data_IF_508398239123
#
_entry.id   IF_508398239123
#
_cell.length_a   1.000
_cell.length_b   1.000
_cell.length_c   1.000
_cell.angle_alpha   90.00
_cell.angle_beta   90.00
_cell.angle_gamma   90.00
#
_symmetry.space_group_name_H-M   'P 1'
#
loop_
_entity.id
_entity.type
_entity.pdbx_description
1 polymer ?
#
# COMPACT_ATOMS: atom_id res chain seq x y z
N UNK A 1 78.76 -26.10 -25.53
CA UNK A 1 77.49 -25.85 -25.55
C UNK A 1 76.09 -25.99 -25.90
N UNK A 2 75.91 -25.81 -23.98
CA UNK A 2 74.43 -26.31 -23.89
C UNK A 2 73.13 -25.36 -24.42
N UNK A 3 72.45 -26.71 -24.99
CA UNK A 3 71.19 -26.12 -25.32
C UNK A 3 69.89 -25.68 -24.42
N UNK A 4 69.91 -24.34 -23.90
CA UNK A 4 68.89 -24.12 -23.41
C UNK A 4 67.12 -24.61 -23.99
N UNK A 5 67.24 -25.58 -23.60
CA UNK A 5 65.85 -26.56 -24.54
C UNK A 5 64.68 -25.95 -23.39
N UNK A 6 64.80 -25.70 -22.35
CA UNK A 6 63.91 -25.73 -21.10
C UNK A 6 63.30 -24.58 -20.85
N UNK A 7 62.98 -23.10 -22.13
CA UNK A 7 62.50 -22.04 -21.77
C UNK A 7 61.27 -22.29 -22.44
N UNK A 8 60.89 -23.09 -23.83
CA UNK A 8 59.81 -23.14 -24.04
C UNK A 8 59.18 -24.14 -23.67
N UNK A 9 59.24 -25.07 -22.76
CA UNK A 9 58.54 -26.10 -22.07
C UNK A 9 57.56 -25.47 -21.21
N UNK A 10 58.15 -24.79 -20.55
CA UNK A 10 57.69 -23.97 -19.50
C UNK A 10 57.08 -22.50 -19.54
N UNK A 11 57.62 -22.24 -20.40
CA UNK A 11 56.50 -21.23 -21.18
C UNK A 11 54.50 -22.03 -21.46
N UNK A 12 54.89 -23.13 -22.17
CA UNK A 12 54.10 -23.55 -23.12
C UNK A 12 52.62 -24.33 -21.43
N UNK A 13 53.97 -24.52 -20.64
CA UNK A 13 53.00 -25.14 -19.23
C UNK A 13 52.40 -23.92 -18.35
N UNK A 14 52.84 -22.90 -18.36
CA UNK A 14 52.41 -21.58 -17.67
C UNK A 14 51.01 -21.13 -18.95
N UNK A 15 51.28 -21.24 -19.97
CA UNK A 15 50.09 -20.70 -21.16
C UNK A 15 48.79 -21.46 -21.05
N UNK A 16 49.13 -22.99 -21.11
CA UNK A 16 48.30 -23.73 -21.13
C UNK A 16 47.25 -23.56 -19.71
N UNK A 17 48.20 -23.38 -18.72
CA UNK A 17 47.80 -23.32 -16.73
C UNK A 17 46.66 -22.35 -16.96
N UNK A 18 47.10 -21.01 -17.99
CA UNK A 18 46.32 -19.34 -17.62
C UNK A 18 45.15 -20.06 -18.99
N UNK A 19 45.18 -20.72 -20.21
CA UNK A 19 43.92 -20.90 -20.63
C UNK A 19 43.05 -21.93 -19.75
N UNK A 20 43.36 -22.55 -19.51
CA UNK A 20 42.34 -23.71 -18.50
C UNK A 20 41.94 -22.84 -17.57
N UNK A 21 42.87 -21.94 -16.90
CA UNK A 21 41.77 -21.00 -15.95
C UNK A 21 40.56 -19.92 -16.85
N UNK A 22 41.63 -19.67 -17.77
CA UNK A 22 40.31 -18.84 -18.36
C UNK A 22 39.06 -19.58 -18.84
N UNK A 23 39.33 -20.67 -19.66
CA UNK A 23 38.25 -21.81 -19.56
C UNK A 23 37.58 -22.02 -18.61
N UNK A 24 37.58 -22.28 -17.58
CA UNK A 24 37.36 -22.54 -16.18
C UNK A 24 36.21 -20.86 -15.69
N UNK A 25 36.55 -20.05 -16.12
CA UNK A 25 36.13 -18.60 -16.10
C UNK A 25 35.00 -18.68 -16.86
N UNK A 26 35.02 -18.84 -18.34
CA UNK A 26 34.12 -18.72 -18.80
C UNK A 26 33.14 -19.60 -19.00
N UNK A 27 33.39 -21.00 -18.76
CA UNK A 27 32.57 -22.21 -18.29
C UNK A 27 31.69 -21.43 -17.31
N UNK A 28 32.01 -20.94 -16.08
CA UNK A 28 31.20 -20.71 -15.54
C UNK A 28 30.11 -19.29 -15.63
N UNK A 29 30.56 -18.52 -16.58
CA UNK A 29 29.84 -17.64 -16.93
C UNK A 29 28.94 -17.92 -17.64
N UNK A 30 28.87 -19.28 -18.80
CA UNK A 30 28.30 -19.57 -19.82
C UNK A 30 27.06 -20.33 -18.62
N UNK A 31 27.79 -20.95 -17.81
CA UNK A 31 26.25 -21.26 -16.90
C UNK A 31 25.92 -20.43 -16.22
N UNK A 32 26.21 -19.37 -15.47
CA UNK A 32 25.39 -18.21 -14.90
C UNK A 32 24.16 -17.63 -15.70
N UNK A 33 24.87 -17.31 -17.14
CA UNK A 33 24.08 -16.46 -18.48
C UNK A 33 23.29 -17.56 -18.96
N UNK A 34 23.19 -18.78 -19.13
CA UNK A 34 22.62 -19.55 -20.16
C UNK A 34 21.68 -20.65 -19.53
N UNK A 35 22.51 -21.37 -18.75
CA UNK A 35 21.86 -22.50 -17.50
C UNK A 35 21.25 -21.73 -15.87
N UNK A 36 21.24 -21.03 -15.49
CA UNK A 36 21.08 -20.11 -14.35
C UNK A 36 20.13 -18.98 -14.65
N UNK A 37 20.48 -18.34 -16.19
CA UNK A 37 20.04 -17.37 -16.06
C UNK A 37 18.33 -17.12 -16.07
N UNK A 38 17.49 -18.29 -16.58
CA UNK A 38 15.84 -17.96 -16.89
C UNK A 38 15.51 -17.75 -14.74
N UNK A 39 16.08 -18.82 -13.98
CA UNK A 39 15.66 -19.07 -12.64
C UNK A 39 16.10 -17.50 -12.38
N UNK A 40 17.77 -17.22 -12.03
CA UNK A 40 17.84 -15.53 -11.99
C UNK A 40 17.15 -14.23 -12.43
N UNK A 41 16.55 -14.52 -13.04
CA UNK A 41 15.66 -13.77 -13.92
C UNK A 41 14.31 -13.74 -13.30
N UNK A 42 13.43 -15.13 -13.04
CA UNK A 42 12.47 -15.30 -12.49
C UNK A 42 12.37 -14.72 -10.95
N UNK A 43 13.41 -15.01 -10.08
CA UNK A 43 14.14 -14.32 -9.24
C UNK A 43 13.87 -12.96 -8.88
N UNK A 44 14.52 -12.22 -10.14
CA UNK A 44 14.55 -10.95 -10.14
C UNK A 44 12.69 -10.36 -10.38
N UNK A 45 12.39 -10.93 -11.08
CA UNK A 45 10.72 -10.76 -11.57
C UNK A 45 9.78 -10.54 -10.58
N UNK A 46 9.56 -11.89 -9.72
CA UNK A 46 9.32 -12.08 -8.63
C UNK A 46 9.81 -10.89 -6.93
N UNK A 47 10.62 -10.43 -7.22
CA UNK A 47 11.42 -9.71 -5.98
C UNK A 47 10.79 -8.22 -6.56
N UNK A 48 11.03 -7.92 -7.97
CA UNK A 48 10.86 -6.09 -8.41
C UNK A 48 9.17 -5.72 -8.40
N UNK A 49 8.86 -7.07 -8.97
CA UNK A 49 7.30 -6.86 -9.61
C UNK A 49 6.23 -6.55 -8.08
N UNK A 50 5.55 -6.07 -7.51
CA UNK A 50 4.96 -5.94 -6.59
C UNK A 50 3.42 -6.31 -7.11
N UNK A 51 2.23 -6.98 -6.61
CA UNK A 51 0.78 -7.07 -6.58
C UNK A 51 0.21 -6.05 -5.50
N UNK A 52 -0.14 -4.82 -6.00
CA UNK A 52 -0.72 -3.78 -5.18
C UNK A 52 -2.28 -3.90 -5.48
N UNK A 53 -2.75 -4.28 -3.98
CA UNK A 53 -4.16 -4.64 -4.35
C UNK A 53 -4.99 -3.26 -4.50
N UNK A 54 -6.06 -3.02 -5.05
CA UNK A 54 -6.72 -1.52 -5.08
C UNK A 54 -7.95 -2.17 -4.38
N UNK A 55 -8.49 -1.45 -3.39
CA UNK A 55 -9.67 -1.50 -2.46
C UNK A 55 -10.81 -0.58 -3.30
N UNK A 56 -12.20 -1.56 -3.29
CA UNK A 56 -13.17 -1.53 -3.74
C UNK A 56 -14.41 -0.68 -2.86
N UNK A 57 -14.43 0.52 -3.22
CA UNK A 57 -15.59 1.37 -2.42
C UNK A 57 -17.08 0.25 -2.67
N UNK A 58 -17.05 0.24 -0.76
CA UNK A 58 -18.38 -0.25 -0.30
C UNK A 58 -20.07 0.14 -1.13
N UNK A 59 -21.05 -0.21 -1.78
CA UNK A 59 -21.82 0.54 -1.94
C UNK A 59 -23.05 0.81 -1.04
N UNK A 60 -23.41 1.73 -1.32
CA UNK A 60 -24.57 3.28 -0.62
C UNK A 60 -25.58 2.52 -0.15
N UNK A 61 -26.15 2.40 1.36
CA UNK A 61 -27.20 1.65 1.76
C UNK A 61 -28.17 3.03 1.81
N UNK A 62 -29.50 2.46 1.41
CA UNK A 62 -30.32 4.48 1.09
C UNK A 62 -31.85 3.70 1.06
N UNK A 63 -32.53 4.79 2.15
CA UNK A 63 -33.87 4.70 1.62
C UNK A 63 -34.87 5.71 0.93
N UNK A 64 -35.60 5.39 0.29
CA UNK A 64 -36.44 6.81 0.24
C UNK A 64 -37.61 7.41 0.98
N UNK A 65 -37.47 8.73 1.27
CA UNK A 65 -38.67 9.42 2.15
C UNK A 65 -40.08 9.07 1.29
N UNK A 66 -41.28 9.37 2.20
CA UNK A 66 -42.50 9.35 1.60
C UNK A 66 -42.40 10.99 0.19
N UNK A 67 -41.25 11.69 0.34
CA UNK A 67 -41.16 12.99 -0.36
C UNK A 67 -40.74 12.27 -2.07
N UNK A 68 -40.06 11.07 -1.71
CA UNK A 68 -39.45 10.47 -2.70
C UNK A 68 -37.58 11.20 -2.82
N UNK A 69 -37.24 11.35 -1.42
CA UNK A 69 -35.71 12.10 -1.46
C UNK A 69 -34.93 10.82 -0.84
N UNK A 70 -33.51 10.47 -1.01
CA UNK A 70 -32.74 9.52 -1.04
C UNK A 70 -32.16 10.30 0.38
N UNK A 71 -32.78 9.44 1.37
CA UNK A 71 -32.08 9.07 2.69
C UNK A 71 -30.77 8.14 2.63
N UNK A 72 -29.48 9.13 2.99
CA UNK A 72 -28.21 7.59 3.28
C UNK A 72 -28.16 7.45 4.61
N UNK A 73 -28.40 5.57 5.00
CA UNK A 73 -28.16 5.27 6.17
C UNK A 73 -26.79 4.60 6.46
N UNK A 74 -25.85 4.56 5.15
CA UNK A 74 -24.69 3.65 5.30
C UNK A 74 -23.69 4.03 3.96
N UNK A 75 -22.82 4.93 4.00
CA UNK A 75 -22.26 5.17 3.10
C UNK A 75 -20.54 5.24 3.05
N UNK A 76 -20.03 4.96 1.80
CA UNK A 76 -18.44 4.39 2.05
C UNK A 76 -17.54 6.03 1.99
N UNK A 77 -16.77 6.54 2.70
CA UNK A 77 -15.89 7.89 2.74
C UNK A 77 -14.46 7.52 1.95
N UNK A 78 -14.05 8.01 0.69
CA UNK A 78 -12.75 7.94 0.57
C UNK A 78 -11.68 8.76 1.31
N UNK A 79 -11.03 7.85 2.52
CA UNK A 79 -9.87 8.56 2.78
C UNK A 79 -8.60 8.15 3.01
N UNK A 80 -7.50 8.69 2.75
CA UNK A 80 -6.14 8.00 2.62
C UNK A 80 -5.29 7.75 3.76
N UNK A 81 -4.66 6.77 3.96
CA UNK A 81 -3.55 6.05 5.07
C UNK A 81 -2.45 6.76 4.55
N UNK A 82 -1.67 7.59 5.24
CA UNK A 82 -0.55 8.27 4.98
C UNK A 82 0.19 7.62 5.80
N UNK A 83 1.82 7.43 5.02
CA UNK A 83 2.80 6.47 5.91
C UNK A 83 3.98 6.88 4.86
N UNK A 84 5.21 6.48 5.86
CA UNK A 84 6.37 6.66 5.20
C UNK A 84 7.03 5.29 4.77
N UNK A 85 8.17 5.45 3.68
CA UNK A 85 9.17 4.68 3.88
C UNK A 85 10.27 5.14 4.73
N UNK A 86 10.42 4.92 5.59
CA UNK A 86 11.68 5.14 6.24
C UNK A 86 13.48 5.06 5.36
N UNK A 87 13.59 4.41 4.21
CA UNK A 87 14.67 3.92 3.52
C UNK A 87 15.14 5.05 2.66
N UNK A 88 13.64 5.70 2.29
CA UNK A 88 13.33 6.44 1.49
C UNK A 88 13.75 8.03 1.78
N UNK A 89 13.81 8.44 3.10
CA UNK A 89 13.72 9.73 3.78
C UNK A 89 15.44 10.12 3.33
N UNK A 90 15.31 11.38 2.65
CA UNK A 90 16.49 12.50 3.42
C UNK A 90 16.41 13.12 4.62
N UNK A 91 17.87 13.27 4.68
CA UNK A 91 17.92 14.24 6.14
C UNK A 91 17.27 15.98 5.86
N UNK A 92 17.46 16.39 4.78
CA UNK A 92 16.51 17.90 4.35
C UNK A 92 15.25 17.58 4.71
N UNK A 93 14.51 16.10 4.88
CA UNK A 93 13.06 16.40 4.57
C UNK A 93 12.61 16.71 6.60
N UNK A 94 13.87 16.39 7.08
CA UNK A 94 13.41 16.83 8.69
C UNK A 94 12.96 17.81 9.33
N UNK A 95 13.62 18.82 8.45
CA UNK A 95 13.18 20.76 8.70
C UNK A 95 11.88 20.59 8.35
N UNK A 96 11.11 19.57 7.74
CA UNK A 96 9.36 20.20 7.26
C UNK A 96 8.54 19.19 8.29
N UNK A 97 9.42 18.19 8.56
CA UNK A 97 8.18 17.35 10.04
C UNK A 97 7.43 18.88 10.93
N UNK A 98 8.22 19.70 11.41
CA UNK A 98 6.94 21.04 12.24
C UNK A 98 5.63 21.11 11.24
N UNK A 99 5.64 21.30 10.16
CA UNK A 99 4.96 21.74 8.86
C UNK A 99 3.82 20.52 9.06
N UNK A 100 4.37 19.45 9.28
CA UNK A 100 3.56 18.16 8.84
C UNK A 100 2.84 17.99 9.72
N UNK A 101 3.43 18.22 10.96
CA UNK A 101 2.70 18.23 12.41
C UNK A 101 1.65 18.84 12.79
N UNK A 102 1.65 19.82 12.05
CA UNK A 102 0.77 20.79 12.29
C UNK A 102 -0.48 20.94 10.88
N UNK A 103 -0.11 20.47 9.92
CA UNK A 103 -1.05 19.97 8.95
C UNK A 103 -1.78 18.52 9.02
N UNK A 104 -1.31 17.48 10.11
CA UNK A 104 -1.77 16.33 10.80
C UNK A 104 -2.85 16.53 11.82
N UNK A 105 -2.29 17.69 12.73
CA UNK A 105 -2.67 18.11 13.92
C UNK A 105 -2.25 17.10 14.95
N UNK A 106 -1.11 16.45 14.81
CA UNK A 106 -0.42 15.23 15.41
C UNK A 106 0.74 16.30 16.00
N UNK A 107 1.01 15.64 17.51
CA UNK A 107 2.40 15.91 18.09
C UNK A 107 3.73 15.96 17.60
N UNK A 108 4.49 16.56 17.66
CA UNK A 108 5.70 16.65 16.48
C UNK A 108 6.55 15.39 16.98
N UNK A 109 6.50 15.05 18.40
CA UNK A 109 7.14 14.08 19.08
C UNK A 109 6.73 12.89 18.53
N UNK A 110 5.29 12.90 17.77
CA UNK A 110 4.95 11.10 17.25
C UNK A 110 5.63 10.96 16.28
N UNK A 111 5.27 12.33 15.27
CA UNK A 111 6.09 12.49 13.98
C UNK A 111 7.33 11.74 13.96
N UNK A 112 8.13 12.67 14.74
CA UNK A 112 9.56 12.58 14.90
C UNK A 112 9.89 10.44 15.07
N UNK A 113 9.03 10.56 15.88
CA UNK A 113 9.19 9.07 16.29
C UNK A 113 8.67 8.11 14.97
N UNK A 114 8.53 8.09 14.30
CA UNK A 114 7.08 7.43 12.97
C UNK A 114 8.62 7.90 12.28
N UNK A 115 9.61 8.60 12.19
CA UNK A 115 9.91 9.04 11.14
C UNK A 115 11.44 8.43 11.65
N UNK A 116 11.52 7.76 12.68
CA UNK A 116 12.75 7.24 12.96
C UNK A 116 14.13 8.05 13.52
N UNK A 117 13.48 9.75 13.69
CA UNK A 117 14.28 10.70 14.25
C UNK A 117 14.34 10.76 15.53
N UNK A 118 15.07 10.59 16.27
CA UNK A 118 15.49 10.78 18.07
C UNK A 118 15.71 12.41 18.01
N UNK A 119 15.41 13.50 18.00
CA UNK A 119 16.04 14.98 18.52
C UNK A 119 16.70 15.21 17.63
N UNK A 120 16.15 15.47 16.13
CA UNK A 120 16.87 15.35 14.53
C UNK A 120 18.21 14.63 14.38
N UNK A 121 18.03 13.48 14.89
CA UNK A 121 19.26 12.54 14.31
C UNK A 121 18.03 11.45 13.84
N UNK A 122 18.93 10.83 12.83
CA UNK A 122 18.51 9.12 12.37
C UNK A 122 18.90 8.46 12.82
N UNK A 123 18.10 7.48 13.88
CA UNK A 123 18.99 6.35 14.02
C UNK A 123 18.37 5.03 13.68
N UNK A 124 19.59 5.44 12.50
CA UNK A 124 19.47 3.58 11.37
C UNK A 124 20.17 2.53 12.28
N UNK A 125 18.93 1.88 12.96
CA UNK A 125 19.14 1.04 13.69
C UNK A 125 19.01 -0.03 12.25
N UNK A 126 19.69 -1.15 12.50
CA UNK A 126 19.73 -2.23 11.17
C UNK A 126 18.79 -3.23 10.44
N UNK A 127 17.88 -3.26 12.05
CA UNK A 127 16.01 -3.50 11.94
C UNK A 127 15.27 -2.15 11.12
N UNK A 128 15.66 -1.41 10.97
CA UNK A 128 14.99 -0.06 10.19
C UNK A 128 15.09 -0.33 8.97
N UNK A 129 15.87 -1.23 7.73
CA UNK A 129 15.59 -1.69 6.61
C UNK A 129 14.91 -2.31 6.21
N UNK A 130 14.19 -3.66 7.05
CA UNK A 130 13.47 -4.63 6.53
C UNK A 130 12.08 -4.03 6.93
N UNK A 131 11.90 -2.39 8.03
CA UNK A 131 10.48 -1.84 8.10
C UNK A 131 10.09 -0.99 7.04
N UNK A 132 9.69 -0.87 5.86
CA UNK A 132 9.35 -0.56 4.58
C UNK A 132 7.95 1.05 4.56
N UNK A 133 7.03 0.26 5.61
CA UNK A 133 5.91 1.29 5.80
C UNK A 133 5.88 1.47 7.06
N UNK A 134 5.60 2.61 7.74
CA UNK A 134 5.39 3.05 9.13
C UNK A 134 4.03 3.65 8.65
N UNK A 135 3.56 3.58 9.50
CA UNK A 135 1.74 4.11 9.17
C UNK A 135 1.87 5.31 10.17
N UNK A 136 1.54 7.03 9.57
CA UNK A 136 1.71 8.36 10.03
C UNK A 136 0.12 8.49 10.83
N UNK A 137 -1.10 8.44 9.75
CA UNK A 137 -2.12 8.55 10.28
C UNK A 137 -3.09 7.84 9.00
N UNK A 138 -4.49 6.99 9.73
CA UNK A 138 -5.46 6.17 8.66
C UNK A 138 -6.18 6.80 8.19
N UNK A 139 -6.04 8.39 8.57
CA UNK A 139 -7.65 9.16 8.18
C UNK A 139 -7.36 10.81 7.62
N UNK A 140 -6.93 10.68 6.53
CA UNK A 140 -6.27 11.75 5.85
C UNK A 140 -7.74 12.31 4.64
N UNK A 141 -8.51 13.35 4.56
CA UNK A 141 -8.90 13.80 3.41
C UNK A 141 -8.38 14.20 2.34
N UNK A 142 -8.77 13.81 1.28
CA UNK A 142 -7.87 14.44 0.16
C UNK A 142 -7.21 15.94 0.09
N UNK A 143 -8.42 16.57 0.08
CA UNK A 143 -7.51 18.06 0.31
C UNK A 143 -6.60 18.36 1.18
N UNK A 144 -6.25 17.79 2.42
CA UNK A 144 -5.16 17.78 3.91
C UNK A 144 -4.07 16.78 2.88
N UNK A 145 -4.56 15.84 1.95
CA UNK A 145 -3.63 14.96 1.46
C UNK A 145 -2.44 15.64 0.50
N UNK A 146 -3.46 16.82 -0.35
CA UNK A 146 -2.82 17.40 -1.62
C UNK A 146 -1.98 18.72 -0.98
N UNK A 147 -1.95 19.19 0.53
CA UNK A 147 -1.25 20.15 0.54
C UNK A 147 -0.57 19.09 1.65
N UNK A 148 -0.29 18.20 1.97
CA UNK A 148 0.92 17.26 2.30
C UNK A 148 1.73 17.13 1.31
N UNK A 149 1.27 16.26 0.06
CA UNK A 149 2.29 16.31 -1.13
C UNK A 149 2.70 17.27 -1.59
N UNK A 150 2.40 18.95 -1.54
CA UNK A 150 3.05 20.32 -1.56
C UNK A 150 4.16 20.51 -0.97
N UNK A 151 4.70 19.25 0.22
CA UNK A 151 5.85 19.29 1.25
C UNK A 151 6.46 18.80 0.38
N UNK A 152 6.73 17.93 -0.37
CA UNK A 152 8.11 17.24 -1.50
C UNK A 152 8.29 16.42 0.16
N UNK A 153 8.02 15.42 0.63
CA UNK A 153 9.21 14.91 1.64
C UNK A 153 9.13 13.47 0.66
N UNK A 154 10.45 13.27 0.90
CA UNK A 154 10.84 12.02 0.17
C UNK A 154 10.36 10.56 1.37
N UNK A 155 9.95 9.71 0.25
CA UNK A 155 9.28 8.85 1.29
C UNK A 155 8.16 8.53 2.29
N UNK A 156 7.38 9.46 1.71
CA UNK A 156 5.83 9.64 1.86
C UNK A 156 4.93 9.55 1.14
N UNK A 157 3.77 8.79 1.28
CA UNK A 157 3.05 8.37 -0.05
C UNK A 157 1.33 7.73 1.19
N UNK A 158 0.39 8.12 0.30
CA UNK A 158 -0.90 7.94 0.86
C UNK A 158 -1.32 6.77 0.06
N UNK A 159 -1.95 5.73 0.83
CA UNK A 159 -2.64 4.40 0.27
C UNK A 159 -4.29 4.81 -0.05
N UNK A 160 -4.92 5.04 -0.78
CA UNK A 160 -6.52 5.13 -1.03
C UNK A 160 -6.99 3.98 -0.15
N UNK A 161 -7.71 4.29 1.01
CA UNK A 161 -8.81 3.12 1.57
C UNK A 161 -10.58 4.04 1.67
N UNK A 162 -11.29 2.70 1.87
CA UNK A 162 -12.51 3.57 2.11
C UNK A 162 -12.95 3.39 3.65
N UNK A 163 -13.47 4.31 4.45
CA UNK A 163 -13.99 3.88 6.01
C UNK A 163 -15.37 4.28 5.63
N UNK A 164 -16.44 2.96 6.17
CA UNK A 164 -17.84 2.95 6.29
C UNK A 164 -18.46 3.75 7.21
N UNK A 165 -19.08 4.40 7.04
CA UNK A 165 -19.91 6.17 7.69
C UNK A 165 -21.48 5.77 7.65
N UNK A 166 -22.00 6.14 8.92
CA UNK A 166 -23.32 5.65 9.18
C UNK A 166 -23.90 7.19 9.42
N UNK A 167 -24.61 8.17 8.71
CA UNK A 167 -24.74 9.45 8.78
C UNK A 167 -25.78 9.62 9.73
N UNK A 168 -26.55 8.56 9.79
CA UNK A 168 -27.82 9.14 10.54
C UNK A 168 -27.85 8.21 12.24
N UNK A 169 -26.36 7.62 12.47
CA UNK A 169 -25.63 7.26 13.48
C UNK A 169 -26.67 6.03 14.18
N UNK A 170 -27.33 6.38 15.19
CA UNK A 170 -28.64 5.28 15.91
C UNK A 170 -29.70 4.82 15.15
N UNK A 171 -30.43 5.48 13.98
CA UNK A 171 -31.16 5.55 13.61
C UNK A 171 -31.19 4.26 12.93
N UNK A 172 -32.06 3.31 13.01
CA UNK A 172 -32.19 1.71 12.31
C UNK A 172 -30.98 0.86 12.49
N UNK A 173 -30.11 1.53 13.61
CA UNK A 173 -28.94 0.72 13.73
C UNK A 173 -28.41 -0.90 13.86
N UNK A 174 -29.58 -1.51 14.14
CA UNK A 174 -29.95 -2.91 14.65
C UNK A 174 -30.43 -3.48 13.26
N UNK A 175 -31.18 -2.30 12.32
CA UNK A 175 -31.78 -3.33 10.74
C UNK A 175 -30.46 -2.95 9.93
N UNK A 176 -29.67 -2.16 10.00
CA UNK A 176 -28.64 -1.89 8.72
C UNK A 176 -27.62 -2.46 9.19
N UNK A 177 -27.09 -2.35 10.74
CA UNK A 177 -26.33 -3.29 11.04
C UNK A 177 -24.44 -2.38 11.08
N UNK A 178 -23.48 -3.53 11.30
CA UNK A 178 -22.29 -2.71 11.49
C UNK A 178 -21.10 -3.67 10.66
N UNK A 179 -20.30 -2.87 10.31
CA UNK A 179 -18.64 -3.52 9.23
C UNK A 179 -17.57 -3.15 10.29
N UNK A 180 -16.40 -3.84 10.57
CA UNK A 180 -15.93 -3.83 11.20
C UNK A 180 -14.69 -3.06 10.69
N UNK A 181 -13.28 -2.49 11.09
CA UNK A 181 -12.21 -1.62 10.26
C UNK A 181 -11.87 -2.73 9.47
N UNK A 182 -11.55 -4.45 9.67
CA UNK A 182 -11.03 -4.99 8.26
C UNK A 182 -11.78 -5.27 7.01
N UNK A 183 -13.04 -4.62 6.97
CA UNK A 183 -14.44 -4.72 6.35
C UNK A 183 -14.96 -5.92 6.14
N UNK A 184 -15.07 -6.35 7.29
CA UNK A 184 -16.29 -7.12 7.32
C UNK A 184 -17.36 -7.15 8.09
N UNK A 185 -18.73 -7.66 7.70
CA UNK A 185 -19.74 -6.90 7.64
C UNK A 185 -20.39 -7.94 9.03
N UNK A 186 -20.85 -7.82 10.00
CA UNK A 186 -21.36 -8.54 11.36
C UNK A 186 -22.60 -8.46 11.71
N UNK A 187 -23.44 -7.71 11.25
CA UNK A 187 -25.01 -7.69 11.35
C UNK A 187 -25.94 -6.75 10.71
N UNK A 188 -26.64 -6.91 10.59
CA UNK A 188 -27.85 -6.38 9.82
C UNK A 188 -27.73 -6.74 8.25
N UNK A 189 -28.41 -5.64 7.86
CA UNK A 189 -28.69 -5.76 6.00
C UNK A 189 -26.76 -5.79 5.70
N UNK A 190 -26.44 -5.03 6.67
CA UNK A 190 -24.47 -5.50 5.86
C UNK A 190 -24.05 -6.30 5.90
N UNK A 191 -24.22 -7.09 6.50
CA UNK A 191 -23.89 -8.78 6.70
C UNK A 191 -24.54 -9.88 5.90
N UNK A 192 -25.94 -8.83 5.43
CA UNK A 192 -26.79 -9.95 4.68
C UNK A 192 -26.61 -9.61 3.54
N UNK A 193 -26.40 -8.74 3.02
CA UNK A 193 -26.42 -8.10 1.35
C UNK A 193 -24.08 -8.10 1.09
N UNK A 194 -23.81 -8.53 2.18
CA UNK A 194 -22.40 -8.08 2.27
C UNK A 194 -21.45 -8.43 0.65
N UNK A 195 -22.32 -9.76 0.12
CA UNK A 195 -21.58 -10.26 -1.39
C UNK A 195 -22.16 -9.02 -2.18
N UNK A 196 -23.02 -8.61 -2.17
CA UNK A 196 -23.48 -6.89 -3.06
C UNK A 196 -22.63 -5.91 -2.71
N UNK A 197 -22.63 -5.79 -1.23
CA UNK A 197 -22.16 -4.41 -1.49
C UNK A 197 -20.58 -3.89 -1.40
N UNK A 198 -19.95 -5.06 -1.01
CA UNK A 198 -18.84 -5.22 -0.93
C UNK A 198 -17.80 -4.84 -2.32
N UNK A 199 -18.51 -5.01 -3.33
CA UNK A 199 -17.98 -5.40 -5.00
C UNK A 199 -16.58 -5.99 -4.97
N UNK A 200 -15.85 -5.68 -6.15
CA UNK A 200 -14.34 -6.38 -5.89
C UNK A 200 -13.19 -5.73 -6.01
N UNK A 201 -12.41 -5.95 -5.30
CA UNK A 201 -11.10 -5.64 -5.66
C UNK A 201 -10.02 -5.79 -6.41
N UNK A 202 -9.97 -4.39 -7.16
CA UNK A 202 -8.86 -4.85 -8.00
C UNK A 202 -7.28 -4.87 -7.83
N UNK A 203 -6.57 -5.20 -8.63
CA UNK A 203 -5.24 -5.40 -8.42
C UNK A 203 -4.78 -4.98 -9.59
N UNK A 204 -2.80 -4.32 -9.38
CA UNK A 204 -1.96 -3.51 -10.35
C UNK A 204 -0.88 -4.67 -10.00
N UNK A 205 -0.21 -4.59 -10.75
CA UNK A 205 1.37 -5.04 -10.67
C UNK A 205 2.07 -3.72 -11.25
N UNK A 206 3.20 -3.78 -10.15
CA UNK A 206 3.89 -2.21 -10.47
C UNK A 206 5.29 -2.84 -10.01
N UNK A 207 6.44 -2.02 -10.48
CA UNK A 207 7.73 -2.21 -9.81
C UNK A 207 7.52 -1.11 -8.51
N UNK A 208 8.02 -1.41 -7.68
CA UNK A 208 8.08 -0.54 -6.10
C UNK A 208 9.75 -0.30 -5.61
N UNK A 209 10.07 0.60 -5.98
CA UNK A 209 11.19 0.96 -5.89
C UNK A 209 11.03 2.20 -4.02
N UNK A 210 11.53 1.86 -2.96
CA UNK A 210 12.11 2.75 -2.18
C UNK A 210 10.25 3.44 -1.67
N UNK A 211 9.41 2.18 -1.78
CA UNK A 211 8.14 2.30 -1.56
C UNK A 211 7.10 3.36 -2.26
N UNK A 212 7.62 3.60 -3.36
CA UNK A 212 7.26 4.45 -4.03
C UNK A 212 6.97 3.52 -5.22
N UNK A 213 5.53 3.83 -6.21
CA UNK A 213 5.40 3.17 -7.21
C UNK A 213 5.98 3.64 -8.49
N UNK A 214 6.47 3.05 -9.53
CA UNK A 214 7.23 3.77 -10.79
C UNK A 214 6.16 3.49 -11.73
N UNK A 215 5.12 4.07 -11.47
CA UNK A 215 4.28 4.55 -12.98
C UNK A 215 4.48 4.03 -14.22
N UNK A 216 5.90 3.91 -14.90
CA UNK A 216 6.19 3.95 -16.06
C UNK A 216 6.55 2.22 -15.98
N UNK A 217 6.24 1.45 -15.24
CA UNK A 217 6.81 0.18 -14.92
C UNK A 217 5.37 -0.78 -14.76
N UNK A 218 4.12 -0.23 -14.92
CA UNK A 218 3.36 -0.54 -14.79
C UNK A 218 2.77 -1.82 -15.74
N UNK A 219 2.88 -3.02 -15.68
CA UNK A 219 2.68 -4.42 -16.55
C UNK A 219 0.96 -4.82 -16.77
N UNK A 220 0.25 -4.83 -15.62
CA UNK A 220 -0.90 -5.00 -15.95
C UNK A 220 -1.89 -4.27 -14.82
N UNK A 221 -3.01 -4.16 -14.90
CA UNK A 221 -3.57 -3.00 -14.36
C UNK A 221 -5.24 -3.70 -14.38
N UNK A 222 -6.28 -4.28 -13.17
CA UNK A 222 -7.08 -4.76 -13.14
C UNK A 222 -8.20 -3.70 -11.79
N UNK A 223 -8.90 -3.29 -13.31
CA UNK A 223 -9.72 -1.83 -12.20
C UNK A 223 -10.74 -2.90 -10.99
N UNK A 224 -10.69 -2.01 -9.61
CA UNK A 224 -11.59 -2.46 -9.13
C UNK A 224 -13.12 -2.53 -9.60
N UNK A 225 -13.77 -2.88 -8.91
CA UNK A 225 -15.41 -2.60 -8.92
C UNK A 225 -15.94 -2.29 -8.05
N UNK A 226 -17.04 -0.82 -7.46
CA UNK A 226 -17.55 -0.96 -6.40
C UNK A 226 -18.71 -1.88 -5.92
N UNK A 227 -19.17 -1.98 -5.41
CA UNK A 227 -20.31 -2.52 -5.07
C UNK A 227 -21.61 -2.07 -5.20
N UNK A 228 -22.60 -2.86 -5.55
CA UNK A 228 -23.71 -2.38 -5.72
C UNK A 228 -24.51 -1.14 -4.68
N UNK A 229 -25.43 -0.45 -5.06
CA UNK A 229 -26.14 0.41 -3.83
C UNK A 229 -27.49 -0.82 -3.58
N UNK A 230 -27.78 -0.49 -1.85
CA UNK A 230 -28.81 -1.06 -1.66
C UNK A 230 -30.05 -0.28 -1.03
N UNK A 231 -31.35 0.11 -1.85
CA UNK A 231 -32.54 0.89 -1.38
C UNK A 231 -33.11 -0.41 -0.90
N UNK A 232 -33.24 0.05 0.48
CA UNK A 232 -34.34 -0.45 1.50
C UNK A 232 -35.98 -0.03 1.51
N UNK A 233 -36.68 -0.91 1.51
CA UNK A 233 -37.73 -0.83 2.27
C UNK A 233 -38.62 0.12 2.98
N UNK A 234 -37.87 0.37 3.99
CA UNK A 234 -37.85 1.15 5.32
C UNK A 234 -38.22 2.78 5.31
N UNK A 235 -39.06 3.12 5.59
CA UNK A 235 -39.47 4.76 5.71
C UNK A 235 -38.74 4.67 7.15
N UNK A 236 -37.52 6.12 6.29
CA UNK A 236 -36.73 6.69 7.53
C UNK A 236 -37.76 7.43 8.83
N UNK A 237 -38.44 8.01 8.10
CA UNK A 237 -39.75 9.22 9.31
C UNK A 237 -40.37 8.18 9.99
N UNK A 238 -41.05 7.00 9.53
CA UNK A 238 -41.92 6.10 10.26
C UNK A 238 -40.89 5.42 11.56
N UNK A 239 -39.78 4.53 10.89
CA UNK A 239 -38.68 3.92 11.61
C UNK A 239 -38.45 5.10 12.75
N UNK A 240 -38.08 6.35 12.55
CA UNK A 240 -37.66 7.20 13.94
C UNK A 240 -38.77 7.56 14.80
N UNK A 241 -39.91 7.36 14.28
CA UNK A 241 -41.43 7.83 15.13
C UNK A 241 -41.17 6.56 16.46
N UNK A 242 -41.16 5.13 15.87
CA UNK A 242 -41.13 3.86 16.01
C UNK A 242 -39.95 3.67 17.40
N UNK A 243 -38.40 4.42 16.89
CA UNK A 243 -37.87 4.11 17.77
C UNK A 243 -37.66 5.46 18.93
N UNK A 244 -38.17 6.33 18.51
CA UNK A 244 -39.22 7.24 20.05
C UNK A 244 -39.97 6.92 20.98
N UNK A 245 -40.89 6.30 20.54
CA UNK A 245 -41.96 5.93 21.71
C UNK A 245 -41.38 4.00 21.68
N UNK A 246 -40.47 3.52 21.50
CA UNK A 246 -39.96 2.51 22.13
C UNK A 246 -38.91 3.17 22.90
N UNK A 247 -37.85 4.08 23.26
CA UNK A 247 -37.02 4.80 23.88
C UNK A 247 -37.62 5.51 25.26
N UNK A 248 -39.27 5.90 25.35
CA UNK A 248 -40.27 6.27 26.27
C UNK A 248 -40.17 5.46 27.29
#
# INVERSE_FOLDING_TARGET
>A
MAKSFAPRIRFWTLALGILLGYGAIGYRLFELHVIEAPKLIEELESNRFRLIPLNSRRGDIFSYDLNGDKELFATSKTLLEVGIDPVALKKEDLDKLPQLSRLLNQELSRVERVFGARSGEFIGDDSTRRDRWRLLSRRVEEGLYDRILKLEISGLYGTRNYERVYPKNSLASHIIGLVRHDGEAVLGVEREFDFYLSGQRGWRESEVTAGEEMAQFRRRYVPPRDGMNLALSIDPYVQHQIELELAN
#
